data_IF_889251081845
#
_entry.id   IF_889251081845
#
_cell.length_a   1.000
_cell.length_b   1.000
_cell.length_c   1.000
_cell.angle_alpha   90.00
_cell.angle_beta   90.00
_cell.angle_gamma   90.00
#
_symmetry.space_group_name_H-M   'P 1'
#
loop_
_entity.id
_entity.type
_entity.pdbx_description
1 polymer ?
#
# COMPACT_ATOMS: atom_id res chain seq x y z
N UNK A 1 -16.37 -21.29 9.29
CA UNK A 1 -17.16 -20.09 9.01
C UNK A 1 -18.27 -20.97 8.71
N UNK A 2 -19.48 -20.04 9.78
CA UNK A 2 -20.91 -20.23 9.69
C UNK A 2 -21.38 -18.85 9.16
N UNK A 3 -22.30 -19.20 8.00
CA UNK A 3 -22.90 -18.46 7.22
C UNK A 3 -24.52 -18.93 7.50
N UNK A 4 -25.63 -18.17 7.91
CA UNK A 4 -26.63 -17.83 8.11
C UNK A 4 -26.84 -19.89 8.56
N UNK A 5 -26.25 -20.09 9.43
CA UNK A 5 -26.15 -21.54 9.72
C UNK A 5 -25.87 -22.62 9.03
N UNK A 6 -24.97 -22.31 8.01
CA UNK A 6 -24.59 -23.31 7.02
C UNK A 6 -22.92 -23.12 7.37
N UNK A 7 -22.43 -24.12 7.55
CA UNK A 7 -21.09 -24.57 7.59
C UNK A 7 -20.12 -24.28 6.26
N UNK A 8 -19.27 -23.53 6.02
CA UNK A 8 -18.63 -22.98 5.17
C UNK A 8 -17.28 -24.06 4.51
N UNK A 9 -17.17 -24.70 3.61
CA UNK A 9 -16.23 -25.83 3.39
C UNK A 9 -15.01 -25.09 3.18
N UNK A 10 -14.56 -23.57 2.46
CA UNK A 10 -13.69 -22.86 1.88
C UNK A 10 -12.99 -22.14 3.00
N UNK A 11 -12.27 -21.44 3.57
CA UNK A 11 -11.77 -20.48 4.43
C UNK A 11 -11.44 -19.08 3.97
N UNK A 12 -11.55 -18.04 3.76
CA UNK A 12 -11.21 -16.93 3.06
C UNK A 12 -10.15 -16.75 1.75
N UNK A 13 -8.99 -17.14 2.90
CA UNK A 13 -7.45 -17.79 1.86
C UNK A 13 -7.51 -18.64 1.26
N UNK A 14 -8.37 -19.69 1.01
CA UNK A 14 -8.85 -20.84 0.50
C UNK A 14 -9.58 -20.22 -0.76
N UNK A 15 -10.51 -18.90 -1.06
CA UNK A 15 -11.29 -18.63 -1.56
C UNK A 15 -9.91 -17.56 -2.50
N UNK A 16 -9.14 -16.95 -1.53
CA UNK A 16 -8.37 -16.33 -2.49
C UNK A 16 -7.67 -16.71 -3.33
N UNK A 17 -6.65 -18.17 -2.73
CA UNK A 17 -5.98 -19.31 -3.54
C UNK A 17 -6.72 -19.35 -4.75
N UNK A 18 -8.24 -19.58 -5.19
CA UNK A 18 -8.60 -20.59 -5.98
C UNK A 18 -8.73 -19.12 -7.25
N UNK A 19 -8.24 -18.07 -7.14
CA UNK A 19 -8.19 -17.30 -8.48
C UNK A 19 -6.90 -17.90 -9.18
N UNK A 20 -5.76 -18.12 -8.35
CA UNK A 20 -4.38 -18.52 -8.82
C UNK A 20 -4.54 -19.82 -9.44
N UNK A 21 -5.37 -20.90 -8.98
CA UNK A 21 -5.57 -22.14 -9.28
C UNK A 21 -6.35 -22.12 -10.24
N UNK A 22 -7.65 -21.57 -10.60
CA UNK A 22 -8.69 -21.26 -11.62
C UNK A 22 -7.60 -20.51 -13.05
N UNK A 23 -6.85 -19.93 -12.59
CA UNK A 23 -5.90 -18.95 -13.61
C UNK A 23 -4.44 -18.74 -13.27
N UNK A 24 -3.87 -19.75 -13.50
CA UNK A 24 -1.77 -19.67 -13.37
C UNK A 24 -1.58 -18.29 -13.82
N UNK A 25 -1.32 -18.50 -15.54
CA UNK A 25 -1.16 -17.80 -16.57
C UNK A 25 -0.42 -17.53 -16.87
N UNK A 26 0.45 -16.01 -16.07
CA UNK A 26 1.81 -15.35 -15.94
C UNK A 26 2.28 -15.73 -14.92
N UNK A 27 1.69 -15.99 -13.47
CA UNK A 27 2.32 -15.97 -11.82
C UNK A 27 3.12 -16.89 -12.13
N UNK A 28 4.52 -16.14 -11.40
CA UNK A 28 5.64 -16.76 -10.71
C UNK A 28 5.59 -17.08 -9.38
N UNK A 29 5.24 -15.82 -8.94
CA UNK A 29 4.81 -16.21 -7.41
C UNK A 29 3.95 -15.67 -6.93
N UNK A 30 2.86 -16.30 -6.17
CA UNK A 30 1.91 -16.65 -5.52
C UNK A 30 1.75 -17.02 -4.67
N UNK A 31 1.26 -16.27 -3.06
CA UNK A 31 1.42 -17.35 -1.73
C UNK A 31 2.49 -17.57 -1.24
N UNK A 32 3.49 -17.58 -1.19
CA UNK A 32 4.91 -18.49 -1.03
C UNK A 32 6.44 -17.61 -1.06
N UNK A 33 5.99 -15.87 -0.70
CA UNK A 33 7.16 -14.83 -0.58
C UNK A 33 6.26 -13.79 -0.05
N UNK A 34 7.17 -12.47 0.42
CA UNK A 34 6.15 -11.44 1.32
C UNK A 34 5.61 -10.45 0.08
N UNK A 35 5.87 -11.12 -1.78
CA UNK A 35 5.39 -10.18 -2.47
C UNK A 35 4.68 -11.29 -3.99
N UNK A 36 4.09 -10.77 -4.36
CA UNK A 36 3.56 -11.48 -5.66
C UNK A 36 4.25 -11.08 -6.70
N UNK A 37 4.34 -12.18 -7.84
CA UNK A 37 5.20 -11.94 -9.04
C UNK A 37 4.90 -12.48 -10.42
N UNK A 38 4.45 -11.69 -11.81
CA UNK A 38 4.49 -12.19 -12.64
C UNK A 38 5.47 -12.29 -13.68
N UNK A 39 5.64 -12.94 -14.55
CA UNK A 39 6.70 -12.89 -15.55
C UNK A 39 6.42 -11.59 -16.61
N UNK A 40 7.70 -11.11 -16.58
CA UNK A 40 7.79 -9.71 -17.15
C UNK A 40 8.69 -9.96 -18.53
N UNK A 41 9.40 -9.42 -18.66
CA UNK A 41 10.11 -9.38 -20.43
C UNK A 41 11.85 -9.20 -20.37
N UNK A 42 12.30 -9.18 -21.83
CA UNK A 42 14.22 -9.42 -21.99
C UNK A 42 13.69 -8.12 -22.02
N UNK A 43 14.36 -7.35 -20.86
CA UNK A 43 15.02 -5.23 -20.82
C UNK A 43 15.93 -5.05 -21.26
N UNK A 44 16.36 -4.03 -21.87
CA UNK A 44 17.53 -3.25 -21.35
C UNK A 44 18.31 -2.43 -20.45
N UNK A 45 19.10 -3.27 -19.55
CA UNK A 45 19.18 -2.24 -18.37
C UNK A 45 20.75 -1.69 -18.55
N UNK A 46 21.12 -0.26 -17.68
CA UNK A 46 22.29 -0.20 -17.68
C UNK A 46 22.93 -0.74 -16.29
N UNK A 47 24.48 -1.37 -16.37
CA UNK A 47 24.64 -2.18 -15.18
C UNK A 47 26.19 -1.47 -15.03
N UNK A 48 26.82 -1.04 -14.30
CA UNK A 48 27.98 -0.97 -13.95
C UNK A 48 28.82 -2.49 -14.23
N UNK A 49 29.86 -2.10 -14.62
CA UNK A 49 30.93 -3.82 -15.26
C UNK A 49 31.42 -4.22 -13.80
N UNK A 50 31.37 -3.83 -12.68
CA UNK A 50 31.81 -4.05 -11.37
C UNK A 50 31.61 -3.45 -10.33
N UNK A 51 29.96 -3.84 -10.00
CA UNK A 51 29.40 -3.23 -8.87
C UNK A 51 30.20 -3.17 -7.32
N UNK A 52 30.37 -1.53 -6.82
CA UNK A 52 31.23 -1.13 -5.51
C UNK A 52 32.47 -0.73 -6.17
N UNK A 53 32.65 -0.29 -7.53
CA UNK A 53 34.07 0.33 -7.85
C UNK A 53 33.39 1.48 -8.74
N UNK A 54 34.41 1.99 -8.52
CA UNK A 54 34.46 3.59 -9.94
C UNK A 54 34.51 2.65 -11.39
N UNK A 55 33.23 2.37 -12.10
CA UNK A 55 33.36 1.81 -13.42
C UNK A 55 32.41 2.47 -14.41
N UNK A 56 32.78 2.32 -15.71
CA UNK A 56 31.35 2.57 -16.70
C UNK A 56 30.00 1.82 -16.56
N UNK A 57 29.21 2.30 -16.35
CA UNK A 57 28.02 1.59 -17.21
C UNK A 57 28.08 0.93 -18.16
N UNK A 58 27.59 -0.53 -18.87
CA UNK A 58 27.15 -1.06 -19.67
C UNK A 58 25.72 -1.29 -19.76
N UNK A 59 25.30 -1.51 -21.12
CA UNK A 59 23.92 -2.27 -21.56
C UNK A 59 24.12 -3.74 -21.44
N UNK A 60 22.91 -4.35 -20.40
CA UNK A 60 22.75 -5.76 -20.43
C UNK A 60 21.28 -5.99 -21.06
N UNK A 61 21.07 -6.87 -21.27
CA UNK A 61 19.71 -7.45 -21.73
C UNK A 61 19.40 -8.71 -20.68
N UNK A 62 18.39 -8.79 -19.78
CA UNK A 62 17.79 -9.65 -18.82
C UNK A 62 16.26 -9.35 -18.70
N UNK A 63 15.95 -10.97 -18.08
CA UNK A 63 14.31 -11.28 -18.06
C UNK A 63 14.21 -10.70 -16.99
N UNK A 64 13.30 -8.90 -16.73
CA UNK A 64 12.68 -9.00 -15.73
C UNK A 64 11.49 -9.09 -15.33
N UNK A 65 11.30 -9.85 -14.24
CA UNK A 65 9.79 -10.71 -14.09
C UNK A 65 9.10 -8.95 -13.14
N UNK A 66 8.15 -8.95 -13.23
CA UNK A 66 6.90 -7.51 -12.60
C UNK A 66 6.90 -8.59 -11.73
N UNK A 67 6.94 -7.42 -10.13
CA UNK A 67 6.72 -8.09 -8.77
C UNK A 67 5.41 -6.70 -8.30
N UNK A 68 4.99 -7.28 -7.13
CA UNK A 68 3.24 -6.32 -6.86
C UNK A 68 3.10 -6.71 -5.61
N UNK A 69 3.37 -5.40 -4.63
CA UNK A 69 3.13 -6.04 -3.26
C UNK A 69 2.44 -4.97 -2.32
N UNK A 70 1.59 -5.19 -1.48
CA UNK A 70 0.67 -4.14 -0.90
C UNK A 70 0.56 -4.00 0.59
N UNK A 71 0.45 -3.21 1.22
CA UNK A 71 0.61 -3.22 2.53
C UNK A 71 -0.54 -2.05 2.97
N UNK A 72 -1.21 -2.19 5.12
CA UNK A 72 -1.81 -1.34 5.10
C UNK A 72 -1.11 -1.01 6.95
N UNK A 73 -1.02 0.70 7.20
CA UNK A 73 -0.40 1.08 8.42
C UNK A 73 -1.35 1.95 8.85
N UNK A 74 -2.81 1.17 9.38
CA UNK A 74 -3.73 1.66 9.54
C UNK A 74 -3.71 2.47 11.24
N UNK A 75 -3.15 1.57 12.26
CA UNK A 75 -3.97 1.91 13.73
C UNK A 75 -2.71 2.83 14.12
N UNK A 76 -1.18 2.73 13.48
CA UNK A 76 -0.27 3.72 13.67
C UNK A 76 -0.46 5.27 13.18
N UNK A 77 -0.96 4.98 12.01
CA UNK A 77 -1.89 6.29 11.48
C UNK A 77 -2.66 7.24 12.38
N UNK A 78 -3.38 6.30 12.91
CA UNK A 78 -4.51 7.05 13.55
C UNK A 78 -3.79 8.16 14.46
N UNK A 79 -2.71 7.03 15.23
CA UNK A 79 -2.16 7.77 16.88
C UNK A 79 -0.88 8.72 16.73
N UNK A 80 0.11 8.42 15.35
CA UNK A 80 1.33 9.33 14.76
C UNK A 80 0.96 9.31 13.41
N UNK A 81 0.79 10.18 12.83
CA UNK A 81 0.52 9.65 11.09
C UNK A 81 1.36 9.81 10.43
N UNK A 82 2.64 10.81 11.07
CA UNK A 82 3.89 11.41 10.15
C UNK A 82 4.82 9.73 10.47
N UNK A 83 5.07 8.83 11.10
CA UNK A 83 6.23 8.23 11.33
C UNK A 83 5.25 6.90 11.29
N UNK A 84 3.68 6.99 11.33
CA UNK A 84 3.85 5.79 11.43
C UNK A 84 3.25 5.51 9.60
N UNK A 85 3.09 6.57 8.65
CA UNK A 85 3.21 6.33 6.81
C UNK A 85 4.48 6.17 6.38
N UNK A 86 5.63 6.41 7.08
CA UNK A 86 6.86 6.14 7.18
C UNK A 86 7.15 4.90 7.04
N UNK A 87 7.06 4.26 8.32
CA UNK A 87 7.47 3.06 8.38
C UNK A 87 6.40 2.15 7.64
N UNK A 88 5.11 2.58 7.43
CA UNK A 88 4.21 1.26 6.60
C UNK A 88 4.83 1.41 5.16
N UNK A 89 5.13 2.74 4.66
CA UNK A 89 6.01 3.00 3.17
C UNK A 89 7.08 1.69 2.95
N UNK A 90 7.98 2.43 4.15
CA UNK A 90 9.27 1.09 4.39
C UNK A 90 9.14 0.15 4.98
N UNK A 91 8.34 -0.42 5.27
CA UNK A 91 7.53 -1.80 5.70
C UNK A 91 7.75 -2.50 4.14
N UNK A 92 6.74 -1.96 3.12
CA UNK A 92 6.73 -2.67 1.90
C UNK A 92 7.69 -2.31 0.96
N UNK A 93 8.35 -0.95 0.92
CA UNK A 93 9.88 -1.13 0.46
C UNK A 93 10.49 -2.37 0.82
N UNK A 94 10.81 -2.95 1.74
CA UNK A 94 11.77 -3.97 2.64
C UNK A 94 11.05 -5.35 2.10
N UNK A 95 9.46 -5.44 1.79
CA UNK A 95 9.58 -6.75 1.36
C UNK A 95 9.30 -6.97 -0.48
N UNK A 96 9.36 -5.66 -0.92
CA UNK A 96 9.39 -5.19 -2.33
C UNK A 96 10.80 -5.88 -1.96
N UNK A 97 12.05 -5.72 -1.87
CA UNK A 97 13.54 -6.11 -1.87
C UNK A 97 13.74 -7.65 -1.18
N UNK A 98 13.27 -7.51 -0.57
CA UNK A 98 13.52 -8.65 -0.01
C UNK A 98 12.63 -10.13 -0.66
N UNK A 99 12.02 -10.16 -1.96
CA UNK A 99 11.69 -10.93 -2.18
C UNK A 99 12.46 -11.83 -3.00
N UNK A 100 12.52 -13.13 -2.82
CA UNK A 100 13.23 -14.46 -3.68
C UNK A 100 14.55 -14.30 -3.42
N UNK A 101 15.49 -13.63 -4.04
CA UNK A 101 16.91 -13.53 -3.38
C UNK A 101 17.28 -12.28 -3.97
N UNK A 102 16.53 -11.45 -4.00
CA UNK A 102 16.93 -9.71 -3.73
C UNK A 102 15.80 -9.27 -5.29
N UNK A 103 15.63 -8.07 -5.05
CA UNK A 103 14.70 -7.24 -5.85
C UNK A 103 14.49 -5.63 -5.88
N UNK A 104 14.29 -5.38 -6.56
CA UNK A 104 14.24 -3.51 -7.08
C UNK A 104 13.04 -3.13 -6.66
N UNK A 105 12.54 -2.29 -5.88
CA UNK A 105 11.40 -1.07 -6.38
C UNK A 105 11.52 -0.57 -7.65
N UNK A 106 10.23 -0.21 -8.25
CA UNK A 106 10.43 1.14 -9.11
C UNK A 106 9.49 1.78 -9.01
N UNK A 107 8.28 1.63 -8.64
CA UNK A 107 7.16 2.74 -8.22
C UNK A 107 6.42 2.01 -7.06
N UNK A 108 5.76 3.61 -6.59
CA UNK A 108 4.57 2.88 -5.97
C UNK A 108 3.16 3.85 -5.79
N UNK A 109 2.64 3.22 -5.28
CA UNK A 109 1.29 3.76 -4.92
C UNK A 109 1.09 3.83 -3.23
N UNK A 110 0.52 5.33 -2.99
CA UNK A 110 -0.05 5.79 -1.75
C UNK A 110 -1.61 5.89 -1.43
N UNK A 111 -2.21 5.36 -0.72
CA UNK A 111 -3.67 5.56 -0.59
C UNK A 111 -4.21 5.99 0.95
N UNK A 112 -5.24 6.70 0.76
CA UNK A 112 -5.94 7.38 1.82
C UNK A 112 -7.24 7.42 2.16
N UNK A 113 -7.83 6.79 3.36
CA UNK A 113 -9.46 6.57 3.83
C UNK A 113 -9.37 7.53 5.14
N UNK A 114 -10.16 8.73 5.22
CA UNK A 114 -9.79 8.99 6.52
C UNK A 114 -12.00 9.65 6.67
N UNK A 115 -12.05 10.16 7.73
CA UNK A 115 -13.12 10.74 8.29
C UNK A 115 -13.57 12.07 7.50
N UNK A 116 -14.65 12.42 8.20
CA UNK A 116 -15.02 13.70 7.72
C UNK A 116 -13.67 14.95 8.18
N UNK A 117 -13.58 15.52 7.28
CA UNK A 117 -12.13 16.58 7.21
C UNK A 117 -12.45 18.11 8.64
N UNK A 118 -13.63 18.17 8.41
CA UNK A 118 -13.98 19.68 9.18
C UNK A 118 -12.75 20.92 8.83
N UNK A 119 -12.83 21.08 7.63
CA UNK A 119 -11.53 21.94 7.36
C UNK A 119 -12.19 23.59 7.64
N UNK A 120 -11.12 24.42 8.90
CA UNK A 120 -11.33 25.50 8.71
C UNK A 120 -11.81 26.59 7.86
N UNK A 121 -13.07 27.17 7.84
CA UNK A 121 -13.21 27.90 6.95
C UNK A 121 -14.07 27.51 5.54
N UNK A 122 -14.15 25.99 5.68
CA UNK A 122 -14.95 25.37 4.59
C UNK A 122 -16.28 24.38 5.25
N UNK A 123 -17.01 25.36 4.74
CA UNK A 123 -18.33 23.95 4.53
C UNK A 123 -18.65 23.08 3.41
N UNK A 124 -18.76 22.17 4.21
CA UNK A 124 -19.13 20.98 3.63
C UNK A 124 -20.43 20.50 4.09
N UNK A 125 -21.80 20.85 3.02
CA UNK A 125 -22.67 20.66 3.80
C UNK A 125 -23.43 19.01 4.54
N UNK A 126 -22.64 17.89 4.27
CA UNK A 126 -22.60 16.76 4.43
C UNK A 126 -21.41 16.07 5.34
N UNK A 127 -20.82 16.94 6.38
CA UNK A 127 -20.00 16.86 7.45
C UNK A 127 -21.08 17.40 8.64
N UNK A 128 -21.22 16.34 9.65
CA UNK A 128 -21.62 16.30 10.26
C UNK A 128 -21.14 17.21 11.82
N UNK A 129 -20.89 18.45 12.60
CA UNK A 129 -20.35 18.83 13.15
C UNK A 129 -19.91 18.38 14.20
N UNK A 130 -21.18 17.68 14.88
CA UNK A 130 -21.47 17.08 16.06
C UNK A 130 -20.73 15.78 16.59
N UNK A 131 -20.29 15.60 15.55
CA UNK A 131 -19.53 14.14 15.38
C UNK A 131 -18.18 14.29 16.89
N UNK A 132 -18.25 13.58 17.49
CA UNK A 132 -16.89 14.00 18.16
C UNK A 132 -15.55 12.65 18.12
N UNK A 133 -14.73 13.23 18.08
CA UNK A 133 -13.22 12.36 17.58
C UNK A 133 -12.78 12.09 18.83
N UNK A 134 -12.36 11.18 19.50
CA UNK A 134 -11.36 10.65 20.48
C UNK A 134 -10.24 11.12 20.54
N UNK A 135 -9.75 12.25 22.15
CA UNK A 135 -8.55 13.04 21.63
C UNK A 135 -7.38 12.33 22.13
N UNK A 136 -7.47 10.61 21.98
CA UNK A 136 -6.04 9.86 21.62
C UNK A 136 -5.80 9.62 20.31
N UNK A 137 -6.59 10.18 19.60
CA UNK A 137 -6.66 10.34 17.89
C UNK A 137 -6.83 11.11 17.61
N UNK A 138 -5.43 11.05 16.09
CA UNK A 138 -5.44 12.78 15.26
C UNK A 138 -6.54 13.01 14.61
N UNK A 139 -6.66 13.90 14.58
CA UNK A 139 -8.05 14.54 13.31
C UNK A 139 -7.63 13.88 12.23
N UNK A 140 -9.18 13.88 11.21
CA UNK A 140 -8.81 13.26 9.90
C UNK A 140 -8.07 14.16 9.25
N UNK A 141 -8.17 15.16 9.36
CA UNK A 141 -7.49 16.45 8.44
C UNK A 141 -5.68 16.01 8.73
N UNK A 142 -5.53 16.10 10.24
CA UNK A 142 -4.09 16.32 10.19
C UNK A 142 -3.67 14.74 10.39
N UNK A 143 -4.71 13.56 9.96
CA UNK A 143 -4.05 12.17 9.50
C UNK A 143 -3.53 12.29 7.85
N UNK A 144 -4.18 13.30 7.25
CA UNK A 144 -4.24 12.94 5.60
C UNK A 144 -2.67 13.87 5.35
N UNK A 145 -2.89 15.16 6.03
CA UNK A 145 -1.67 15.70 5.87
C UNK A 145 -0.34 15.43 6.47
N UNK A 146 -0.39 14.76 7.68
CA UNK A 146 0.46 13.88 7.45
C UNK A 146 1.21 12.90 7.63
N UNK A 147 0.02 12.16 7.25
CA UNK A 147 0.48 10.28 6.39
C UNK A 147 0.87 10.75 5.13
N UNK A 148 0.57 11.93 4.50
CA UNK A 148 0.82 12.31 3.11
C UNK A 148 2.24 12.64 3.10
N UNK A 149 2.76 12.97 3.93
CA UNK A 149 4.16 13.78 4.12
C UNK A 149 5.05 12.82 4.59
N UNK A 150 5.13 11.86 5.09
CA UNK A 150 5.11 10.85 5.44
C UNK A 150 6.23 9.79 4.72
N UNK A 151 4.73 9.36 4.37
CA UNK A 151 4.58 8.50 2.99
C UNK A 151 5.77 9.01 1.99
N UNK A 152 5.44 10.16 1.71
CA UNK A 152 6.50 11.06 0.90
C UNK A 152 7.67 11.53 1.26
N UNK A 153 8.21 11.38 2.00
CA UNK A 153 9.45 11.64 3.11
C UNK A 153 10.38 10.41 2.18
N UNK A 154 9.89 9.43 3.02
CA UNK A 154 10.43 8.12 3.29
C UNK A 154 10.51 7.78 1.71
N UNK A 155 9.44 7.51 1.06
CA UNK A 155 10.02 7.44 -0.42
C UNK A 155 10.67 8.50 -1.61
N UNK A 156 11.29 10.21 -1.24
CA UNK A 156 11.77 10.97 -1.60
C UNK A 156 12.98 10.43 -1.34
N UNK A 157 13.21 10.28 0.30
CA UNK A 157 14.60 9.72 0.81
C UNK A 157 15.08 8.45 0.44
N UNK A 158 14.54 7.12 0.02
CA UNK A 158 14.72 6.07 -0.80
C UNK A 158 14.80 6.01 -2.30
N UNK A 159 14.63 7.41 -2.51
CA UNK A 159 14.67 7.43 -3.95
C UNK A 159 13.56 6.92 -4.63
N UNK A 160 12.08 6.37 -4.31
CA UNK A 160 11.41 5.98 -5.14
C UNK A 160 10.07 6.81 -5.88
N UNK A 161 9.92 6.70 -6.65
CA UNK A 161 8.62 7.61 -7.47
C UNK A 161 7.75 6.92 -6.42
N UNK A 162 6.32 8.09 -6.46
CA UNK A 162 4.88 7.56 -6.21
C UNK A 162 4.21 8.31 -7.72
N UNK A 163 3.44 7.29 -8.06
CA UNK A 163 3.24 7.53 -9.64
C UNK A 163 1.86 7.69 -9.16
N UNK A 164 0.77 7.33 -8.34
CA UNK A 164 -0.49 7.11 -8.49
C UNK A 164 -1.05 7.06 -6.90
N UNK A 165 -2.05 6.91 -7.03
CA UNK A 165 -2.67 7.08 -5.23
C UNK A 165 -4.30 7.58 -5.20
N UNK A 166 -4.73 6.97 -4.75
CA UNK A 166 -6.46 7.65 -3.74
C UNK A 166 -6.56 8.43 -2.68
N UNK A 167 -7.65 9.21 -2.57
CA UNK A 167 -8.11 9.89 -1.58
C UNK A 167 -9.34 9.92 -0.90
N UNK A 168 -10.21 9.46 0.05
CA UNK A 168 -11.38 9.02 0.05
C UNK A 168 -11.82 9.32 1.54
N UNK A 169 -12.50 10.46 1.54
CA UNK A 169 -13.24 10.92 3.11
C UNK A 169 -14.66 10.47 3.10
N UNK A 170 -15.03 9.97 4.30
CA UNK A 170 -16.45 9.52 4.42
C UNK A 170 -16.70 9.17 6.40
N UNK A 171 -18.24 10.15 6.37
CA UNK A 171 -18.62 10.15 7.83
C UNK A 171 -19.85 10.29 8.03
N UNK A 172 -20.49 9.48 7.99
CA UNK A 172 -22.03 9.93 7.72
C UNK A 172 -22.81 9.06 8.98
N UNK A 173 -24.13 9.08 9.31
CA UNK A 173 -24.71 8.46 10.39
C UNK A 173 -26.00 8.08 9.23
N UNK A 174 -25.79 6.52 9.46
CA UNK A 174 -26.72 5.79 8.55
C UNK A 174 -28.18 6.21 8.66
N UNK A 175 -29.36 5.82 7.63
CA UNK A 175 -30.83 5.73 8.41
C UNK A 175 -31.21 4.59 9.32
N UNK A 176 -29.82 3.76 10.07
CA UNK A 176 -30.23 2.58 11.15
C UNK A 176 -29.70 3.59 12.21
N UNK A 177 -29.55 4.51 12.27
CA UNK A 177 -28.66 5.60 13.25
C UNK A 177 -26.95 5.55 13.67
N UNK A 178 -26.26 4.43 13.03
CA UNK A 178 -25.27 3.89 12.84
C UNK A 178 -24.53 5.21 12.51
N UNK A 179 -23.12 5.21 13.35
CA UNK A 179 -22.15 6.26 12.47
C UNK A 179 -21.50 5.32 11.66
N UNK A 180 -21.04 5.45 10.69
CA UNK A 180 -19.90 5.25 10.04
C UNK A 180 -18.76 6.08 9.70
N UNK A 181 -17.93 5.80 9.55
CA UNK A 181 -16.76 6.32 9.15
C UNK A 181 -14.94 5.86 9.74
N UNK A 182 -14.02 6.40 8.07
CA UNK A 182 -12.53 5.84 9.19
C UNK A 182 -11.84 6.93 10.40
N UNK A 183 -12.63 6.27 11.30
CA UNK A 183 -11.95 6.82 12.40
C UNK A 183 -10.78 6.00 12.75
N UNK A 184 -9.96 4.78 12.23
CA UNK A 184 -9.26 4.52 11.93
C UNK A 184 -8.89 4.11 10.57
N UNK A 185 -7.67 5.11 10.29
CA UNK A 185 -7.75 5.71 8.83
C UNK A 185 -7.23 4.01 7.98
N UNK A 186 -7.76 4.09 6.73
CA UNK A 186 -6.76 3.25 5.70
C UNK A 186 -5.54 4.10 5.28
N UNK A 187 -4.45 3.79 5.64
CA UNK A 187 -3.48 4.11 5.28
C UNK A 187 -2.56 3.32 4.14
N UNK A 188 -2.81 2.82 2.84
CA UNK A 188 -2.36 2.11 2.19
C UNK A 188 -1.07 2.58 1.61
N UNK A 189 -0.12 1.36 1.10
CA UNK A 189 0.96 2.01 0.32
C UNK A 189 0.78 0.57 -0.34
N UNK A 190 1.28 0.36 -1.92
CA UNK A 190 1.74 -0.57 -3.01
C UNK A 190 3.36 -0.04 -3.75
N UNK A 191 3.33 -0.92 -3.89
CA UNK A 191 4.85 -0.55 -4.81
C UNK A 191 5.12 -1.69 -5.78
N UNK A 192 5.29 -1.29 -6.95
CA UNK A 192 5.65 -2.50 -8.10
C UNK A 192 7.30 -2.24 -8.31
N UNK A 193 8.01 -3.52 -7.83
CA UNK A 193 9.37 -3.98 -8.44
C UNK A 193 9.67 -4.69 -9.35
N UNK A 194 10.68 -5.04 -9.54
CA UNK A 194 11.54 -5.91 -10.91
C UNK A 194 12.24 -7.11 -10.04
N UNK A 195 12.25 -8.56 -9.96
CA UNK A 195 13.39 -9.55 -9.90
C UNK A 195 13.71 -9.85 -11.00
N UNK A 196 15.08 -10.48 -10.99
CA UNK A 196 15.53 -11.21 -12.43
C UNK A 196 14.58 -12.65 -12.20
N UNK A 197 14.06 -13.30 -13.59
CA UNK A 197 13.56 -14.46 -13.77
C UNK A 197 14.39 -15.58 -12.84
#
# INVERSE_FOLDING_TARGET
>A
MIIDGKPMDRTLMKIVKSTLQANPNNSVIGFKDNSSAIRGFLMKELRPVQPGLSCPLIEVYKDLDILFTAETHNFPCAVAPYPGAETGAGGRIRDTHATGRGSFVIAATAGYCVANLNMQGTYAPWEDPSFIYPPNLTSPLQILIDASNGASNYGNKFGKPLIQGYTHTFGMRLPSGERQEWLKPIMFSAGIGQRRA
#
